data_IF_269259655901
#
_entry.id   IF_269259655901
#
_cell.length_a   1.000
_cell.length_b   1.000
_cell.length_c   1.000
_cell.angle_alpha   90.00
_cell.angle_beta   90.00
_cell.angle_gamma   90.00
#
_symmetry.space_group_name_H-M   'P 1'
#
loop_
_entity.id
_entity.type
_entity.pdbx_description
1 polymer ?
#
# COMPACT_ATOMS: atom_id res chain seq x y z
N UNK A 1 2.36 -19.37 -2.74
CA UNK A 1 3.07 -18.40 -1.58
C UNK A 1 4.85 -18.93 -2.47
N UNK A 2 5.80 -18.33 -2.67
CA UNK A 2 7.20 -19.30 -2.95
C UNK A 2 7.85 -18.00 -2.62
N UNK A 3 8.59 -18.87 -1.90
CA UNK A 3 10.34 -17.89 -1.58
C UNK A 3 11.08 -18.50 -2.72
N UNK A 4 12.61 -17.68 -2.62
CA UNK A 4 13.76 -18.23 -3.43
C UNK A 4 14.58 -18.67 -2.31
N UNK A 5 15.38 -20.06 -3.37
CA UNK A 5 15.88 -20.85 -1.65
C UNK A 5 17.41 -20.36 -2.33
N UNK A 6 17.82 -19.32 -3.21
CA UNK A 6 19.38 -19.80 -4.07
C UNK A 6 20.36 -19.05 -3.60
N UNK A 7 21.10 -19.12 -2.45
CA UNK A 7 21.67 -19.06 -1.62
C UNK A 7 22.71 -17.64 -1.84
N UNK A 8 22.31 -16.56 -2.83
CA UNK A 8 22.92 -15.17 -2.51
C UNK A 8 22.17 -14.18 -2.25
N UNK A 9 22.38 -13.52 -0.84
CA UNK A 9 21.39 -12.17 -0.07
C UNK A 9 19.93 -12.85 -0.43
N UNK A 10 19.44 -13.76 -1.31
CA UNK A 10 17.91 -13.35 -1.71
C UNK A 10 16.97 -14.14 -0.56
N UNK A 11 17.13 -13.98 0.89
CA UNK A 11 16.37 -14.64 1.86
C UNK A 11 14.60 -14.05 2.18
N UNK A 12 15.05 -12.92 1.36
CA UNK A 12 13.18 -12.17 1.52
C UNK A 12 12.91 -11.91 0.26
N UNK A 13 13.03 -12.63 -0.94
CA UNK A 13 12.51 -12.41 -2.02
C UNK A 13 10.91 -13.63 -2.27
N UNK A 14 10.09 -12.59 -1.91
CA UNK A 14 8.59 -13.28 -2.13
C UNK A 14 7.56 -13.15 -2.64
N UNK A 15 7.13 -13.80 -3.61
CA UNK A 15 6.55 -13.93 -4.32
C UNK A 15 4.72 -14.55 -3.99
N UNK A 16 3.88 -13.55 -4.45
CA UNK A 16 2.45 -13.63 -4.64
C UNK A 16 1.87 -13.43 -5.77
N UNK A 17 0.60 -14.80 -5.80
CA UNK A 17 -0.16 -14.35 -6.95
C UNK A 17 -1.42 -14.23 -6.61
N UNK A 18 -2.06 -13.88 -7.68
CA UNK A 18 -3.81 -14.11 -7.22
C UNK A 18 -4.61 -12.95 -8.31
N UNK A 19 -6.35 -13.16 -8.34
CA UNK A 19 -6.91 -13.05 -9.15
C UNK A 19 -7.99 -11.71 -8.71
N UNK A 20 -8.22 -11.17 -9.19
CA UNK A 20 -9.36 -10.23 -9.03
C UNK A 20 -10.37 -10.83 -8.97
N UNK A 21 -11.78 -9.63 -8.98
CA UNK A 21 -12.89 -10.18 -9.33
C UNK A 21 -13.12 -10.44 -10.10
N UNK A 22 -12.75 -9.43 -11.21
CA UNK A 22 -12.68 -9.98 -12.92
C UNK A 22 -11.83 -10.63 -13.59
N UNK A 23 -11.47 -11.41 -12.97
CA UNK A 23 -10.69 -12.33 -13.39
C UNK A 23 -9.22 -12.18 -13.80
N UNK A 24 -8.84 -10.82 -13.59
CA UNK A 24 -7.20 -10.20 -13.75
C UNK A 24 -6.59 -11.27 -12.74
N UNK A 25 -5.13 -11.55 -13.77
CA UNK A 25 -4.38 -12.07 -12.45
C UNK A 25 -3.32 -11.35 -12.36
N UNK A 26 -2.60 -11.19 -11.07
CA UNK A 26 -1.40 -10.40 -10.98
C UNK A 26 -0.35 -11.06 -9.96
N UNK A 27 0.99 -11.06 -10.60
CA UNK A 27 1.77 -11.31 -9.65
C UNK A 27 2.53 -10.12 -9.07
N UNK A 28 3.14 -10.17 -7.43
CA UNK A 28 3.39 -9.60 -6.63
C UNK A 28 4.91 -9.80 -6.10
N UNK A 29 5.96 -9.16 -6.90
CA UNK A 29 7.36 -9.23 -5.94
C UNK A 29 8.15 -8.91 -5.27
N UNK A 30 8.46 -9.30 -4.18
CA UNK A 30 8.98 -8.31 -3.15
C UNK A 30 10.26 -8.50 -3.02
N UNK A 31 10.86 -6.98 -3.04
CA UNK A 31 12.75 -7.64 -3.15
C UNK A 31 12.39 -6.28 -2.27
N UNK A 32 12.89 -6.55 -0.93
CA UNK A 32 13.82 -5.31 -0.29
C UNK A 32 14.89 -5.84 0.48
N UNK A 33 15.67 -4.81 0.47
CA UNK A 33 17.51 -4.70 1.05
C UNK A 33 17.54 -4.54 2.45
N UNK A 34 15.96 -3.69 3.04
CA UNK A 34 16.43 -3.29 4.25
C UNK A 34 15.00 -3.71 4.85
N UNK A 35 15.05 -4.58 5.96
CA UNK A 35 13.69 -4.96 6.77
C UNK A 35 13.10 -5.69 6.07
N UNK A 36 13.36 -7.45 5.98
CA UNK A 36 12.80 -8.47 5.55
C UNK A 36 11.13 -8.62 6.27
N UNK A 37 10.55 -9.34 5.55
CA UNK A 37 9.09 -9.73 6.29
C UNK A 37 9.62 -10.79 6.99
N UNK A 38 8.50 -10.78 7.81
CA UNK A 38 8.14 -11.71 9.22
C UNK A 38 8.35 -13.12 8.38
N UNK A 39 8.52 -14.08 9.51
CA UNK A 39 8.65 -15.63 8.75
C UNK A 39 7.23 -16.27 8.23
N UNK A 40 6.39 -15.15 8.61
CA UNK A 40 4.87 -15.91 8.42
C UNK A 40 3.62 -14.65 8.00
N UNK A 41 4.00 -13.53 7.14
CA UNK A 41 3.71 -12.25 6.58
C UNK A 41 2.12 -12.81 6.49
N UNK A 42 1.28 -11.77 7.07
CA UNK A 42 0.37 -11.78 6.35
C UNK A 42 -0.13 -10.79 5.12
N UNK A 43 -1.13 -11.56 4.53
CA UNK A 43 -1.10 -10.90 2.98
C UNK A 43 -2.56 -10.39 2.32
N UNK A 44 -3.26 -9.04 2.42
CA UNK A 44 -4.29 -8.83 1.66
C UNK A 44 -4.43 -8.26 0.43
N UNK A 45 -4.32 -8.65 -0.55
CA UNK A 45 -4.71 -7.68 -1.88
C UNK A 45 -6.50 -7.19 -1.20
N UNK A 46 -6.46 -5.59 -1.96
CA UNK A 46 -7.92 -5.66 -1.82
C UNK A 46 -8.58 -5.97 -2.89
N UNK A 47 -9.76 -5.68 -3.32
CA UNK A 47 -10.81 -6.19 -4.52
C UNK A 47 -9.95 -6.13 -6.05
N UNK A 48 -9.95 -4.81 -6.17
CA UNK A 48 -9.58 -4.52 -7.31
C UNK A 48 -7.93 -5.36 -7.81
N UNK A 49 -7.40 -5.48 -7.05
CA UNK A 49 -5.51 -5.84 -6.87
C UNK A 49 -4.95 -5.17 -7.40
N UNK A 50 -5.09 -4.10 -6.95
CA UNK A 50 -4.57 -2.05 -7.21
C UNK A 50 -3.44 -2.30 -6.00
N UNK A 51 -4.00 -2.95 -4.95
CA UNK A 51 -3.31 -2.80 -3.62
C UNK A 51 -3.12 -3.45 -3.05
N UNK A 52 -1.63 -3.73 -2.00
CA UNK A 52 -1.30 -5.40 -1.19
C UNK A 52 -0.58 -4.58 -0.66
N UNK A 53 -1.00 -5.09 1.05
CA UNK A 53 -0.74 -4.62 2.16
C UNK A 53 -0.38 -6.06 2.68
N UNK A 54 1.18 -5.82 3.34
CA UNK A 54 2.06 -7.16 3.73
C UNK A 54 2.23 -6.48 5.42
N UNK A 55 2.18 -7.59 6.24
CA UNK A 55 3.14 -7.09 7.77
C UNK A 55 4.33 -7.22 7.79
N UNK A 56 4.97 -6.44 8.30
CA UNK A 56 6.61 -6.15 7.95
C UNK A 56 6.72 -6.52 9.15
N UNK A 57 7.97 -6.38 9.63
CA UNK A 57 9.34 -7.02 11.09
C UNK A 57 8.85 -6.32 12.12
N UNK A 58 8.99 -4.79 11.73
CA UNK A 58 8.76 -3.69 12.92
C UNK A 58 7.75 -3.37 13.14
N UNK A 59 6.36 -4.90 13.32
CA UNK A 59 5.10 -4.69 13.48
C UNK A 59 4.33 -3.63 12.50
N UNK A 60 4.82 -3.31 12.15
CA UNK A 60 3.79 -2.10 11.06
C UNK A 60 3.46 -3.31 9.57
N UNK A 61 2.61 -2.40 8.51
CA UNK A 61 2.06 -2.75 8.17
C UNK A 61 2.54 -1.99 6.46
N UNK A 62 3.27 -2.47 5.45
CA UNK A 62 3.37 -2.15 4.81
C UNK A 62 2.41 -2.11 3.44
N UNK A 63 2.54 -0.88 2.76
CA UNK A 63 1.33 -0.84 0.99
C UNK A 63 2.31 -0.59 -0.28
N UNK A 64 1.67 -1.79 -0.90
CA UNK A 64 1.99 -1.49 -2.20
C UNK A 64 1.06 -1.40 -3.42
N UNK A 65 1.89 -0.32 -4.16
CA UNK A 65 0.46 -0.31 -4.67
C UNK A 65 1.19 -0.26 -6.61
N UNK A 66 0.44 -0.72 -7.46
CA UNK A 66 0.48 -0.62 -8.99
C UNK A 66 0.34 1.05 -9.05
N UNK A 67 0.17 0.79 -10.55
CA UNK A 67 0.12 2.32 -11.26
C UNK A 67 -0.94 2.94 -10.49
N UNK A 68 -1.87 2.01 -11.07
CA UNK A 68 -3.89 2.11 -10.42
C UNK A 68 -3.49 2.88 -9.36
N UNK A 69 -3.23 2.03 -8.80
CA UNK A 69 -3.55 2.15 -7.15
C UNK A 69 -2.56 3.91 -6.29
N UNK A 70 -1.29 3.74 -7.13
CA UNK A 70 -0.79 4.96 -6.86
C UNK A 70 -1.74 6.17 -7.17
N UNK A 71 -2.14 5.98 -8.82
CA UNK A 71 -3.21 7.35 -9.10
C UNK A 71 -4.68 7.17 -7.88
N UNK A 72 -5.03 6.21 -7.65
CA UNK A 72 -6.34 6.09 -6.70
C UNK A 72 -6.13 6.85 -5.36
N UNK A 73 -4.61 6.70 -4.77
CA UNK A 73 -4.15 6.96 -3.89
C UNK A 73 -3.90 8.49 -3.57
N UNK A 74 -3.21 9.23 -4.79
CA UNK A 74 -3.42 10.57 -4.84
C UNK A 74 -4.52 11.19 -5.19
N UNK A 75 -5.08 10.60 -5.72
CA UNK A 75 -6.80 11.29 -6.08
C UNK A 75 -7.21 11.49 -4.78
N UNK A 76 -7.43 10.68 -3.65
CA UNK A 76 -7.62 10.67 -2.51
C UNK A 76 -7.29 11.50 -1.61
N UNK A 77 -5.60 11.48 -1.71
CA UNK A 77 -4.98 12.40 -0.94
C UNK A 77 -5.62 14.09 -1.26
N UNK A 78 -5.68 14.48 -2.29
CA UNK A 78 -5.70 15.72 -3.04
C UNK A 78 -7.45 16.14 -3.12
N UNK A 79 -8.59 15.39 -2.73
CA UNK A 79 -9.71 15.75 -2.38
C UNK A 79 -9.08 15.98 -0.89
N UNK A 80 -8.68 15.43 -0.30
CA UNK A 80 -8.77 15.09 1.56
C UNK A 80 -8.12 16.62 1.70
N UNK A 81 -7.31 16.71 1.15
CA UNK A 81 -6.34 18.31 1.30
C UNK A 81 -7.26 19.43 0.85
N UNK A 82 -7.74 19.48 -0.58
CA UNK A 82 -8.97 20.59 -0.76
C UNK A 82 -9.92 20.89 0.19
N UNK A 83 -10.34 19.72 0.83
CA UNK A 83 -11.54 19.59 1.44
C UNK A 83 -10.64 20.38 2.67
N UNK A 84 -9.74 20.30 3.54
CA UNK A 84 -9.58 20.69 4.74
C UNK A 84 -8.43 22.31 4.50
N UNK A 85 -8.58 22.43 3.42
CA UNK A 85 -8.38 23.68 3.20
C UNK A 85 -9.36 25.02 3.29
N UNK A 86 -10.59 24.27 2.52
CA UNK A 86 -11.87 24.91 2.99
C UNK A 86 -12.26 24.98 3.83
N UNK A 87 -12.12 24.15 4.90
CA UNK A 87 -12.56 24.01 6.51
C UNK A 87 -11.68 24.82 7.04
N UNK A 88 -10.33 24.82 6.86
CA UNK A 88 -9.47 26.14 7.55
C UNK A 88 -9.69 27.42 7.41
N UNK A 89 -10.16 27.37 5.52
CA UNK A 89 -10.47 29.05 5.11
C UNK A 89 -11.98 29.49 6.23
N UNK A 90 -12.92 28.49 6.13
CA UNK A 90 -14.24 28.97 6.72
C UNK A 90 -14.22 28.76 8.21
N UNK A 91 -13.11 27.94 9.13
CA UNK A 91 -12.72 28.02 10.42
C UNK A 91 -12.17 29.47 10.93
N UNK A 92 -11.32 30.00 9.81
CA UNK A 92 -10.56 31.76 9.65
C UNK A 92 -11.19 32.49 9.85
N UNK A 93 -12.36 32.42 8.83
CA UNK A 93 -13.30 33.77 8.52
C UNK A 93 -14.45 33.62 9.75
N UNK A 94 -14.55 32.58 10.40
CA UNK A 94 -15.45 32.76 11.47
C UNK A 94 -14.95 33.19 12.60
N UNK A 95 -13.63 33.52 13.37
CA UNK A 95 -12.96 33.66 14.32
C UNK A 95 -12.70 34.93 14.31
N UNK A 96 -12.99 35.51 13.21
CA UNK A 96 -12.12 37.36 12.92
C UNK A 96 -13.84 37.59 13.11
N UNK A 97 -15.10 37.19 13.41
CA UNK A 97 -16.55 37.90 13.52
C UNK A 97 -16.83 37.82 15.14
N UNK A 98 -15.75 38.17 16.11
CA UNK A 98 -16.63 37.22 17.31
C UNK A 98 -15.18 39.01 18.52
#
# INVERSE_FOLDING_TARGET
MAYSADGTSWRNRFFSCGTSKDGESYIFEWNESEGGLPASPRIRFNKDGTLLAVSANDYGIKLLANTDGIRLLRTVENRSYDASRASEAIAKLAVHDM
#
